data_IF_264166885578
#
_entry.id   IF_264166885578
#
_cell.length_a   1.000
_cell.length_b   1.000
_cell.length_c   1.000
_cell.angle_alpha   90.00
_cell.angle_beta   90.00
_cell.angle_gamma   90.00
#
_symmetry.space_group_name_H-M   'P 1'
#
loop_
_entity.id
_entity.type
_entity.pdbx_description
1 polymer ?
#
# COMPACT_ATOMS: atom_id res chain seq x y z
N UNK A 1 7.25 6.08 2.61
CA UNK A 1 6.88 4.87 3.35
C UNK A 1 5.94 3.86 2.82
N UNK A 2 5.38 3.84 2.85
CA UNK A 2 4.27 2.63 1.55
C UNK A 2 5.26 1.90 0.80
N UNK A 3 5.47 2.29 -0.11
CA UNK A 3 5.87 1.72 -1.11
C UNK A 3 7.57 0.86 -1.02
N UNK A 4 8.45 1.79 -0.19
CA UNK A 4 9.48 1.10 0.66
C UNK A 4 9.06 -0.29 1.33
N UNK A 5 8.26 0.13 2.20
CA UNK A 5 7.95 -1.17 3.17
C UNK A 5 7.12 -2.43 1.91
N UNK A 6 6.70 -2.21 1.12
CA UNK A 6 5.57 -3.19 0.28
C UNK A 6 7.34 -3.66 -0.16
N UNK A 7 8.11 -3.33 -1.08
CA UNK A 7 8.91 -3.81 -1.76
C UNK A 7 9.69 -4.88 -0.63
N UNK A 8 10.45 -3.65 0.54
CA UNK A 8 10.88 -4.67 1.28
C UNK A 8 10.56 -6.01 1.75
N UNK A 9 9.41 -5.81 2.21
CA UNK A 9 8.54 -6.94 2.13
C UNK A 9 8.31 -8.54 1.94
N UNK A 10 8.68 -7.55 0.35
CA UNK A 10 7.67 -8.55 -0.69
C UNK A 10 6.07 -9.16 -0.22
N UNK A 11 5.45 -7.71 0.54
CA UNK A 11 3.98 -7.98 0.51
C UNK A 11 2.95 -6.80 0.82
N UNK A 12 1.94 -7.09 0.23
CA UNK A 12 0.97 -6.16 -0.29
C UNK A 12 0.87 -5.36 1.19
N UNK A 13 1.43 -3.92 0.85
CA UNK A 13 0.77 -2.44 1.96
C UNK A 13 -0.45 -2.14 1.85
N UNK A 14 -0.86 -1.90 3.04
CA UNK A 14 -2.51 -0.97 2.94
C UNK A 14 -2.27 0.00 4.15
N UNK A 15 -3.02 1.45 3.87
CA UNK A 15 -2.81 2.36 4.99
C UNK A 15 -4.50 2.85 4.51
N UNK A 16 -5.10 3.27 5.62
CA UNK A 16 -6.19 3.77 5.78
C UNK A 16 -5.74 5.19 6.90
N UNK A 17 -5.50 6.08 6.18
CA UNK A 17 -5.84 7.17 6.79
C UNK A 17 -6.64 8.10 6.65
N UNK A 18 -7.27 8.97 7.76
CA UNK A 18 -7.85 10.50 8.05
C UNK A 18 -7.23 11.44 6.70
N UNK A 19 -8.32 11.97 5.89
CA UNK A 19 -8.00 12.75 4.53
C UNK A 19 -8.95 13.73 5.17
N UNK A 20 -9.02 15.28 4.68
CA UNK A 20 -9.71 16.43 4.95
C UNK A 20 -9.68 16.89 6.36
N UNK A 21 -10.72 18.41 6.17
CA UNK A 21 -10.59 19.65 7.47
C UNK A 21 -11.80 18.29 8.25
N UNK A 22 -11.58 17.62 8.87
CA UNK A 22 -12.08 16.77 9.49
C UNK A 22 -11.91 17.03 11.24
N UNK A 23 -11.44 18.09 11.68
CA UNK A 23 -11.09 18.68 12.89
C UNK A 23 -11.02 20.36 12.93
N UNK A 24 -11.66 20.70 13.48
CA UNK A 24 -11.58 22.22 14.00
C UNK A 24 -10.15 22.96 14.09
N UNK A 25 -9.28 21.75 14.90
CA UNK A 25 -7.77 22.41 14.61
C UNK A 25 -6.66 21.53 13.72
N UNK A 26 -7.09 20.90 12.85
CA UNK A 26 -6.14 20.61 11.99
C UNK A 26 -6.33 19.89 10.75
N UNK A 27 -6.13 20.24 9.31
CA UNK A 27 -6.05 19.43 8.42
C UNK A 27 -5.71 17.83 8.18
N UNK A 28 -6.05 16.87 7.93
CA UNK A 28 -4.95 15.47 7.34
C UNK A 28 -5.36 15.43 5.63
N UNK A 29 -4.09 15.79 5.51
CA UNK A 29 -3.52 15.37 3.93
C UNK A 29 -3.03 14.05 3.65
N UNK A 30 -3.66 13.05 4.81
CA UNK A 30 -3.81 12.00 4.57
C UNK A 30 -4.49 10.92 2.89
N UNK A 31 -4.42 9.97 3.27
CA UNK A 31 -5.00 9.18 2.02
C UNK A 31 -4.94 7.41 2.25
N UNK A 32 -5.94 7.22 2.28
CA UNK A 32 -6.26 5.42 1.75
C UNK A 32 -5.35 4.35 0.73
N UNK A 33 -4.40 3.76 0.78
CA UNK A 33 -3.97 3.26 -0.73
C UNK A 33 -3.44 1.68 -0.48
N UNK A 34 -3.73 0.86 -1.34
CA UNK A 34 -3.18 -0.55 -1.41
C UNK A 34 -2.15 -0.33 -2.40
N UNK A 35 -1.02 -0.89 -2.29
CA UNK A 35 0.25 -1.13 -2.27
C UNK A 35 0.93 -2.57 -3.09
N UNK A 36 1.33 -2.74 -4.21
CA UNK A 36 1.64 -4.13 -4.92
C UNK A 36 3.02 -4.29 -4.22
N UNK A 37 3.67 -5.76 -4.13
CA UNK A 37 4.46 -6.05 -3.43
C UNK A 37 6.08 -6.62 -3.98
N UNK A 38 5.64 -6.08 -5.52
CA UNK A 38 6.95 -6.19 -6.44
C UNK A 38 7.94 -4.84 -6.20
N UNK A 39 7.08 -4.14 -6.91
CA UNK A 39 7.97 -3.08 -7.55
C UNK A 39 7.27 -1.67 -6.32
N UNK A 40 6.23 -1.89 -5.51
CA UNK A 40 5.89 -1.05 -4.99
C UNK A 40 4.61 0.33 -5.78
N UNK A 41 4.18 -0.46 -6.92
CA UNK A 41 3.13 0.26 -7.60
C UNK A 41 2.02 0.87 -6.21
N UNK A 42 1.32 1.74 -6.58
CA UNK A 42 0.20 1.62 -6.09
C UNK A 42 -1.50 1.44 -6.82
N UNK A 43 -2.13 0.88 -6.58
CA UNK A 43 -3.14 -0.30 -7.02
C UNK A 43 -4.12 0.56 -7.20
N UNK A 44 -4.58 1.90 -5.53
CA UNK A 44 -5.46 2.29 -5.75
C UNK A 44 -5.31 3.39 -4.63
N UNK A 45 -5.90 4.49 -4.36
CA UNK A 45 -6.27 5.58 -3.54
C UNK A 45 -7.48 5.61 -3.12
N UNK A 46 -8.24 5.99 -1.84
CA UNK A 46 -9.45 6.34 -1.36
C UNK A 46 -9.35 8.14 -2.13
N UNK A 47 -10.27 8.67 -2.50
CA UNK A 47 -10.42 10.32 -2.04
C UNK A 47 -11.90 11.05 -1.68
N UNK A 48 -11.96 12.19 -1.42
CA UNK A 48 -13.60 12.88 -1.56
C UNK A 48 -14.40 11.93 -2.44
N UNK A 49 -13.83 11.52 -3.79
CA UNK A 49 -14.84 11.14 -4.50
C UNK A 49 -15.22 9.69 -4.56
N UNK A 50 -14.64 9.19 -3.75
CA UNK A 50 -14.18 7.51 -3.21
C UNK A 50 -13.46 6.95 -2.29
N UNK A 51 -14.75 6.85 -1.02
CA UNK A 51 -14.27 6.92 0.30
C UNK A 51 -13.76 5.49 0.44
N UNK A 52 -13.92 4.54 -0.22
CA UNK A 52 -13.63 3.60 0.12
C UNK A 52 -12.68 2.63 -0.96
N UNK A 53 -12.16 1.46 -0.94
CA UNK A 53 -11.57 0.66 -1.94
C UNK A 53 -10.97 -0.30 -1.55
N UNK A 54 -11.60 -1.32 -2.55
CA UNK A 54 -11.81 -2.53 -2.17
C UNK A 54 -11.11 -3.24 -3.62
N UNK A 55 -10.19 -3.82 -3.78
CA UNK A 55 -9.30 -4.82 -4.50
C UNK A 55 -9.18 -6.32 -4.07
N UNK A 56 -9.35 -7.42 -5.48
CA UNK A 56 -9.39 -8.46 -5.10
C UNK A 56 -7.81 -8.69 -5.05
N UNK A 57 -6.86 -9.49 -4.49
CA UNK A 57 -5.34 -9.52 -4.85
C UNK A 57 -5.57 -10.98 -5.00
N UNK A 58 -4.36 -11.59 -5.27
CA UNK A 58 -3.66 -12.79 -5.03
C UNK A 58 -2.34 -13.03 -4.40
N UNK A 59 -2.78 -14.28 -3.26
CA UNK A 59 -1.21 -13.99 -2.52
C UNK A 59 -0.17 -14.62 -3.01
N UNK A 60 -0.13 -14.92 -4.24
CA UNK A 60 0.95 -15.46 -5.07
C UNK A 60 2.03 -14.92 -5.40
N UNK A 61 1.42 -13.41 -5.51
CA UNK A 61 2.19 -12.41 -5.85
C UNK A 61 2.90 -12.07 -4.74
N UNK A 62 2.63 -11.77 -3.52
CA UNK A 62 3.52 -11.62 -2.38
C UNK A 62 4.28 -12.93 -2.01
N UNK A 63 4.04 -14.22 -2.38
CA UNK A 63 4.65 -15.02 -2.46
C UNK A 63 6.03 -14.68 -3.20
N UNK A 64 5.46 -14.53 -4.87
CA UNK A 64 6.90 -14.84 -5.69
C UNK A 64 7.52 -13.52 -5.14
N UNK A 65 7.06 -12.02 -5.18
CA UNK A 65 8.11 -10.86 -4.73
C UNK A 65 9.09 -10.95 -3.62
N UNK A 66 8.97 -12.16 -2.77
CA UNK A 66 9.48 -12.82 -1.57
C UNK A 66 10.34 -13.05 -2.51
N UNK A 67 10.97 -13.61 -3.08
CA UNK A 67 12.07 -14.58 -3.99
C UNK A 67 12.45 -13.98 -5.26
N UNK A 68 12.07 -12.51 -5.43
CA UNK A 68 12.55 -11.58 -6.70
C UNK A 68 13.24 -10.47 -5.80
N UNK A 69 13.58 -9.50 -5.96
CA UNK A 69 14.12 -8.24 -6.11
C UNK A 69 14.61 -7.79 -5.07
N UNK A 70 15.70 -7.38 -4.10
CA UNK A 70 16.18 -8.56 -3.62
C UNK A 70 15.33 -8.68 -2.32
N UNK A 71 14.89 -10.05 -2.64
CA UNK A 71 14.02 -10.69 -1.56
C UNK A 71 14.89 -11.97 -1.78
N UNK A 72 14.72 -12.78 -0.34
CA UNK A 72 15.78 -14.16 0.00
C UNK A 72 16.91 -14.14 -1.26
N UNK A 73 18.11 -13.87 -0.44
CA UNK A 73 19.30 -14.26 -1.08
C UNK A 73 19.57 -15.92 -0.75
N UNK A 74 19.25 -16.85 -0.93
CA UNK A 74 20.00 -17.99 -0.99
C UNK A 74 21.72 -17.72 -0.13
N UNK A 75 21.91 -17.94 0.37
CA UNK A 75 23.47 -18.34 1.43
C UNK A 75 24.24 -18.89 0.41
#
# INVERSE_FOLDING_TARGET
GGKAAAIVSGAFCLSSNYNGPNTSEEDFGGTGWIIEPERGDVLGTTSLGQNFLTLDIDIKDAENAKITYPRYVKE
#
